data_IF_660967493841
#
_entry.id   IF_660967493841
#
_cell.length_a   1.000
_cell.length_b   1.000
_cell.length_c   1.000
_cell.angle_alpha   90.00
_cell.angle_beta   90.00
_cell.angle_gamma   90.00
#
_symmetry.space_group_name_H-M   'P 1'
#
loop_
_entity.id
_entity.type
_entity.pdbx_description
1 polymer ?
#
# COMPACT_ATOMS: atom_id res chain seq x y z
N UNK A 1 27.75 -10.91 -10.98
CA UNK A 1 27.91 -9.97 -9.15
C UNK A 1 27.19 -11.21 -8.11
N UNK A 2 27.80 -10.67 -6.73
CA UNK A 2 27.29 -11.75 -5.99
C UNK A 2 26.94 -10.78 -4.91
N UNK A 3 25.61 -10.26 -4.73
CA UNK A 3 25.03 -9.45 -3.80
C UNK A 3 24.51 -10.02 -2.49
N UNK A 4 24.87 -9.19 -1.53
CA UNK A 4 24.18 -9.49 0.12
C UNK A 4 23.01 -9.91 0.05
N UNK A 5 21.88 -8.24 -0.79
CA UNK A 5 20.88 -7.94 -0.68
C UNK A 5 20.28 -7.45 -2.33
N UNK A 6 19.24 -7.86 -2.37
CA UNK A 6 18.43 -7.39 -3.55
C UNK A 6 16.99 -6.30 -2.84
N UNK A 7 17.53 -4.92 -3.52
CA UNK A 7 16.63 -4.16 -3.18
C UNK A 7 15.84 -4.39 -4.27
N UNK A 8 14.34 -4.56 -4.47
CA UNK A 8 13.43 -4.70 -5.23
C UNK A 8 12.66 -3.48 -5.46
N UNK A 9 12.40 -2.49 -6.67
CA UNK A 9 12.03 -1.65 -6.80
C UNK A 9 11.32 -1.33 -8.11
N UNK A 10 11.30 -2.54 -8.52
CA UNK A 10 10.98 -2.60 -9.42
C UNK A 10 8.76 -2.85 -9.22
N UNK A 11 8.07 -2.97 -10.49
CA UNK A 11 6.63 -3.10 -10.66
C UNK A 11 6.31 -4.44 -9.50
N UNK A 12 4.98 -4.12 -8.85
CA UNK A 12 5.11 -5.11 -7.56
C UNK A 12 4.54 -6.40 -9.12
N UNK A 13 4.54 -6.84 -10.15
CA UNK A 13 3.69 -7.77 -10.80
C UNK A 13 5.64 -9.02 -10.79
N UNK A 14 6.55 -8.41 -10.45
CA UNK A 14 7.53 -9.08 -10.31
C UNK A 14 8.49 -9.64 -8.98
N UNK A 15 7.64 -9.38 -8.12
CA UNK A 15 7.94 -9.69 -6.40
C UNK A 15 8.33 -10.44 -6.51
N UNK A 16 7.54 -12.02 -6.58
CA UNK A 16 7.99 -13.24 -6.35
C UNK A 16 8.50 -13.82 -7.00
N UNK A 17 8.87 -13.43 -8.32
CA UNK A 17 9.82 -14.01 -9.39
C UNK A 17 11.45 -13.37 -8.80
N UNK A 18 11.46 -12.59 -8.23
CA UNK A 18 12.65 -12.14 -7.24
C UNK A 18 12.60 -12.85 -6.04
N UNK A 19 12.08 -12.65 -5.33
CA UNK A 19 11.75 -13.51 -4.19
C UNK A 19 12.51 -15.42 -4.58
N UNK A 20 11.87 -15.48 -5.57
CA UNK A 20 12.74 -16.62 -5.98
C UNK A 20 13.96 -17.01 -6.16
N UNK A 21 14.60 -16.27 -7.15
CA UNK A 21 15.78 -16.01 -7.12
C UNK A 21 16.70 -15.51 -6.29
N UNK A 22 16.19 -14.21 -5.22
CA UNK A 22 16.77 -14.59 -3.92
C UNK A 22 16.90 -15.60 -3.04
N UNK A 23 16.10 -16.38 -3.25
CA UNK A 23 16.36 -17.84 -2.13
C UNK A 23 17.06 -18.80 -2.96
N UNK A 24 17.29 -18.55 -4.03
CA UNK A 24 17.81 -19.78 -5.24
C UNK A 24 19.27 -19.26 -5.11
N UNK A 25 19.45 -17.80 -5.27
CA UNK A 25 20.95 -17.38 -4.85
C UNK A 25 21.66 -17.27 -3.55
N UNK A 26 20.69 -17.67 -2.64
CA UNK A 26 21.15 -17.49 -1.41
C UNK A 26 21.50 -15.91 -0.38
N UNK A 27 20.55 -14.77 -1.10
CA UNK A 27 20.40 -13.48 -1.09
C UNK A 27 19.31 -12.76 -0.54
N UNK A 28 20.10 -12.06 0.91
CA UNK A 28 18.44 -10.94 1.61
C UNK A 28 17.82 -10.38 0.06
N UNK A 29 16.28 -10.10 0.63
CA UNK A 29 15.28 -9.47 -0.03
C UNK A 29 14.75 -7.97 0.69
N UNK A 30 14.40 -7.13 -0.19
CA UNK A 30 13.87 -5.51 0.54
C UNK A 30 12.54 -6.09 -0.91
N UNK A 31 11.63 -5.02 -0.86
CA UNK A 31 10.75 -4.60 -1.40
C UNK A 31 10.15 -3.33 -1.18
N UNK A 32 9.59 -2.35 -1.66
CA UNK A 32 8.55 -1.44 -1.49
C UNK A 32 7.32 -1.23 -1.33
N UNK A 33 6.51 -2.40 -2.25
CA UNK A 33 5.35 -2.62 -2.50
C UNK A 33 4.87 -3.87 -2.31
N UNK A 34 3.52 -4.34 -2.30
CA UNK A 34 2.99 -5.79 -2.03
C UNK A 34 3.19 -5.96 -4.07
N UNK A 35 3.24 -7.68 -3.56
CA UNK A 35 2.85 -8.34 -5.33
C UNK A 35 1.32 -8.22 -6.03
N UNK A 36 1.16 -7.37 -7.09
CA UNK A 36 0.15 -7.33 -7.50
C UNK A 36 0.08 -8.48 -8.60
N UNK A 37 -1.31 -9.60 -9.14
CA UNK A 37 -0.46 -10.27 -10.41
C UNK A 37 -1.18 -9.46 -11.64
N UNK A 38 -0.34 -9.38 -13.07
CA UNK A 38 -0.01 -8.93 -14.03
C UNK A 38 -1.45 -8.92 -14.60
N UNK A 39 -2.07 -10.71 -14.57
CA UNK A 39 -3.34 -10.62 -14.89
C UNK A 39 -4.23 -11.06 -13.79
N UNK A 40 -5.34 -10.15 -13.93
CA UNK A 40 -6.29 -10.30 -13.30
C UNK A 40 -7.22 -11.32 -13.56
N UNK A 41 -7.60 -11.26 -14.99
CA UNK A 41 -8.27 -12.63 -15.40
C UNK A 41 -8.02 -13.76 -15.06
N UNK A 42 -6.69 -14.53 -14.83
CA UNK A 42 -6.43 -15.30 -15.07
C UNK A 42 -7.46 -16.19 -13.90
N UNK A 43 -8.14 -17.19 -14.36
CA UNK A 43 -8.72 -17.92 -13.23
C UNK A 43 -7.87 -18.63 -12.43
N UNK A 44 -7.00 -18.76 -12.25
CA UNK A 44 -5.87 -19.48 -11.05
C UNK A 44 -5.97 -18.81 -9.99
N UNK A 45 -5.44 -16.95 -10.37
CA UNK A 45 -5.80 -16.17 -9.48
C UNK A 45 -6.63 -15.74 -8.80
N UNK A 46 -7.77 -15.06 -9.77
CA UNK A 46 -8.88 -14.89 -9.29
C UNK A 46 -9.44 -15.85 -8.33
N UNK A 47 -9.80 -17.55 -9.01
CA UNK A 47 -9.76 -18.28 -7.59
C UNK A 47 -9.45 -17.78 -6.06
N UNK A 48 -8.02 -17.69 -5.96
CA UNK A 48 -6.94 -17.43 -4.50
C UNK A 48 -7.71 -16.09 -4.55
N UNK A 49 -7.48 -15.41 -4.93
CA UNK A 49 -8.06 -13.75 -4.50
C UNK A 49 -9.55 -13.57 -3.70
N UNK A 50 -10.08 -14.13 -4.70
CA UNK A 50 -11.80 -14.30 -4.51
C UNK A 50 -11.95 -15.27 -2.68
N UNK A 51 -10.89 -16.23 -2.82
CA UNK A 51 -11.01 -16.94 -1.41
C UNK A 51 -10.53 -15.95 -0.10
N UNK A 52 -9.43 -15.36 -0.20
CA UNK A 52 -8.69 -14.54 0.60
C UNK A 52 -9.38 -13.14 0.64
N UNK A 53 -10.32 -12.90 -0.02
CA UNK A 53 -11.25 -11.50 0.03
C UNK A 53 -12.47 -11.75 1.00
N UNK A 54 -12.80 -13.39 0.55
CA UNK A 54 -13.87 -14.37 1.62
C UNK A 54 -13.12 -14.18 3.15
N UNK A 55 -11.95 -14.98 2.96
CA UNK A 55 -11.26 -15.04 4.65
C UNK A 55 -10.73 -13.87 5.09
N UNK A 56 -10.56 -12.25 4.23
CA UNK A 56 -10.36 -11.70 5.09
C UNK A 56 -11.53 -10.51 5.46
N UNK A 57 -12.63 -10.11 4.63
CA UNK A 57 -14.06 -10.21 4.95
C UNK A 57 -13.70 -8.77 4.15
N UNK A 58 -12.93 -8.28 3.38
CA UNK A 58 -12.69 -7.18 2.62
C UNK A 58 -12.08 -7.41 0.95
N UNK A 59 -12.59 -6.50 0.36
CA UNK A 59 -12.33 -6.52 -1.23
C UNK A 59 -10.80 -5.48 -1.20
N UNK A 60 -9.99 -5.86 -0.96
CA UNK A 60 -8.25 -5.27 -1.39
C UNK A 60 -7.67 -5.94 -2.52
N UNK A 61 -6.99 -5.13 -3.63
CA UNK A 61 -6.01 -5.57 -4.76
C UNK A 61 -4.50 -5.99 -3.96
N UNK A 62 -4.55 -5.06 -3.04
CA UNK A 62 -3.13 -4.75 -2.60
C UNK A 62 -3.40 -5.46 -0.71
N UNK A 63 -2.45 -6.71 -0.71
CA UNK A 63 -2.12 -7.67 0.33
C UNK A 63 -0.76 -8.08 0.24
N UNK A 64 0.02 -8.06 1.67
CA UNK A 64 1.27 -8.62 1.32
C UNK A 64 1.09 -10.33 1.95
N UNK A 65 -0.15 -11.33 1.89
CA UNK A 65 0.18 -12.79 2.22
C UNK A 65 0.56 -13.23 1.37
N UNK A 66 0.39 -12.63 -0.24
CA UNK A 66 1.41 -12.97 -1.14
C UNK A 66 2.88 -13.51 -0.74
N UNK A 67 4.11 -11.96 0.00
CA UNK A 67 4.96 -12.35 0.04
C UNK A 67 5.02 -13.09 1.08
N UNK A 68 4.11 -12.93 2.37
CA UNK A 68 4.31 -13.61 3.76
C UNK A 68 4.34 -15.27 3.35
N UNK A 69 3.86 -15.50 2.27
CA UNK A 69 3.53 -16.96 1.91
C UNK A 69 5.21 -18.17 1.92
N UNK A 70 6.23 -16.40 1.98
CA UNK A 70 7.16 -17.05 1.85
C UNK A 70 8.20 -17.14 2.96
N UNK A 71 7.39 -16.67 4.03
CA UNK A 71 8.15 -16.40 5.80
C UNK A 71 9.19 -18.20 5.60
N UNK A 72 8.84 -19.02 5.26
CA UNK A 72 9.04 -20.55 6.24
C UNK A 72 10.15 -20.62 5.36
N UNK A 73 10.14 -20.72 3.74
CA UNK A 73 11.23 -20.68 2.27
C UNK A 73 12.65 -19.66 3.86
N UNK A 74 12.18 -18.74 3.32
CA UNK A 74 12.94 -17.49 4.07
C UNK A 74 14.05 -18.00 5.46
N UNK A 75 12.99 -17.84 6.00
CA UNK A 75 13.60 -18.86 7.34
C UNK A 75 14.40 -20.26 7.74
N UNK A 76 13.86 -20.92 6.99
CA UNK A 76 14.70 -22.02 6.30
C UNK A 76 16.72 -21.84 5.68
N UNK A 77 16.21 -21.27 4.79
CA UNK A 77 17.44 -20.51 3.94
C UNK A 77 18.45 -19.62 4.90
N UNK A 78 17.70 -19.43 6.06
CA UNK A 78 18.96 -18.43 6.92
C UNK A 78 18.53 -17.13 6.30
N UNK A 79 17.95 -16.71 5.71
CA UNK A 79 17.83 -15.56 4.84
C UNK A 79 16.79 -14.48 5.52
N UNK A 80 16.91 -13.31 5.05
CA UNK A 80 16.13 -11.88 5.55
C UNK A 80 15.11 -11.41 4.47
N UNK A 81 13.54 -11.46 4.30
CA UNK A 81 13.19 -10.63 3.59
C UNK A 81 11.81 -9.64 4.54
N UNK A 82 12.81 -8.00 3.74
CA UNK A 82 12.12 -6.72 4.66
C UNK A 82 11.12 -6.14 3.57
N UNK A 83 9.48 -6.64 3.81
CA UNK A 83 8.61 -6.01 3.20
C UNK A 83 8.28 -4.58 3.17
N UNK A 84 7.69 -4.06 2.06
CA UNK A 84 7.13 -2.70 2.60
C UNK A 84 8.14 -1.20 2.80
N UNK A 85 9.02 -1.41 2.35
CA UNK A 85 10.20 -0.36 3.06
C UNK A 85 10.07 0.61 2.13
N UNK A 86 9.10 1.40 1.39
CA UNK A 86 9.67 2.17 0.69
C UNK A 86 9.06 3.74 1.43
N UNK A 87 7.91 4.53 0.99
CA UNK A 87 7.28 5.42 1.79
C UNK A 87 6.33 5.34 2.30
N UNK A 88 5.38 4.86 1.29
CA UNK A 88 3.95 4.33 2.04
C UNK A 88 3.93 3.00 0.75
N UNK A 89 3.76 1.87 1.65
CA UNK A 89 4.33 1.45 3.02
C UNK A 89 5.60 1.89 3.23
N UNK A 90 6.24 1.87 4.29
CA UNK A 90 7.51 2.11 5.21
C UNK A 90 7.66 2.86 6.09
N UNK A 91 8.04 4.38 5.59
CA UNK A 91 8.23 5.36 5.97
C UNK A 91 7.32 5.91 7.21
N UNK A 92 5.78 6.47 6.27
CA UNK A 92 4.52 5.95 7.53
C UNK A 92 4.80 5.01 8.31
N UNK A 93 4.96 3.83 8.33
CA UNK A 93 5.39 2.95 9.30
C UNK A 93 6.45 3.35 10.46
N UNK A 94 7.37 3.68 10.00
CA UNK A 94 8.43 4.27 10.89
C UNK A 94 7.97 5.24 11.76
N UNK A 95 7.53 6.29 10.82
CA UNK A 95 7.14 7.60 11.81
C UNK A 95 6.12 7.21 13.07
N UNK A 96 4.80 6.59 12.80
CA UNK A 96 4.18 5.37 13.51
C UNK A 96 4.76 5.31 14.56
N UNK A 97 5.83 4.03 14.14
CA UNK A 97 6.23 3.37 15.35
C UNK A 97 7.06 4.65 16.12
N UNK A 98 7.89 5.45 15.21
CA UNK A 98 8.84 6.55 16.06
C UNK A 98 7.77 7.24 17.12
N UNK A 99 6.33 7.68 16.47
CA UNK A 99 5.65 8.62 17.42
C UNK A 99 5.35 8.03 18.66
N UNK A 100 5.40 6.86 18.95
CA UNK A 100 4.63 6.14 19.60
C UNK A 100 5.74 5.72 20.60
N UNK A 101 6.97 5.54 20.15
CA UNK A 101 7.72 5.45 21.33
C UNK A 101 8.71 6.77 22.10
N UNK A 102 8.28 7.91 20.95
CA UNK A 102 9.11 8.83 21.75
C UNK A 102 8.13 10.24 22.14
N UNK A 103 6.39 10.59 21.58
CA UNK A 103 5.86 10.94 21.82
C UNK A 103 4.64 11.14 22.37
N UNK A 104 3.96 9.32 22.25
CA UNK A 104 2.68 9.41 22.69
C UNK A 104 3.10 8.17 23.68
N UNK A 105 1.93 8.08 25.21
CA UNK A 105 2.24 6.85 25.69
C UNK A 105 1.05 5.47 24.51
N UNK A 106 0.20 6.13 24.45
CA UNK A 106 -0.68 6.01 23.82
C UNK A 106 -0.98 6.17 22.14
N UNK A 107 -1.40 5.38 20.71
CA UNK A 107 -1.87 5.80 20.02
C UNK A 107 -2.90 4.95 19.79
N UNK A 108 -4.49 5.79 19.60
CA UNK A 108 -5.45 5.54 19.16
C UNK A 108 -6.08 5.58 17.92
N UNK A 109 -5.81 6.77 16.98
CA UNK A 109 -6.13 6.82 15.75
C UNK A 109 -4.85 7.57 15.39
N UNK A 110 -4.90 6.60 13.51
CA UNK A 110 -3.36 7.22 12.84
C UNK A 110 -3.89 7.71 11.53
N UNK A 111 -4.17 8.67 11.36
CA UNK A 111 -5.04 9.59 9.29
C UNK A 111 -3.57 9.50 9.06
N UNK A 112 -3.08 8.79 7.84
CA UNK A 112 -2.54 9.37 6.81
C UNK A 112 -2.54 10.47 5.53
N UNK A 113 -2.08 11.07 5.36
CA UNK A 113 -2.34 12.37 4.80
C UNK A 113 -1.19 12.34 3.45
N UNK A 114 -1.90 11.35 2.42
CA UNK A 114 -0.37 11.88 1.15
C UNK A 114 -0.88 12.77 0.26
N UNK A 115 0.12 13.70 0.15
CA UNK A 115 -0.08 15.19 -0.72
C UNK A 115 0.87 15.64 -1.45
N UNK A 116 1.19 14.50 -2.71
CA UNK A 116 1.54 16.15 -3.90
C UNK A 116 1.43 17.01 -4.22
N UNK A 117 2.19 18.22 -3.82
CA UNK A 117 2.09 19.09 -4.10
C UNK A 117 3.11 19.41 -5.33
N UNK A 118 3.55 18.80 -6.29
CA UNK A 118 4.09 18.40 -7.12
C UNK A 118 3.06 19.55 -8.42
N UNK A 119 3.74 20.12 -9.61
CA UNK A 119 3.36 20.35 -10.89
C UNK A 119 4.37 20.40 -11.87
N UNK A 120 3.31 19.37 -13.12
CA UNK A 120 4.30 18.44 -13.76
C UNK A 120 4.61 19.61 -15.18
N UNK A 121 3.78 21.40 -15.04
CA UNK A 121 3.21 22.07 -15.82
C UNK A 121 2.35 21.32 -17.30
N UNK A 122 1.67 19.92 -16.66
CA UNK A 122 1.11 20.02 -18.04
C UNK A 122 -0.64 19.66 -17.55
N UNK A 123 -1.43 20.02 -17.88
CA UNK A 123 -3.08 19.82 -17.51
C UNK A 123 -3.73 18.10 -16.91
N UNK A 124 -2.62 16.99 -17.19
CA UNK A 124 -3.16 15.93 -17.40
C UNK A 124 -1.64 15.25 -16.93
N UNK A 125 -1.16 14.85 -15.97
CA UNK A 125 0.47 14.08 -15.69
C UNK A 125 -0.29 13.23 -14.46
N UNK A 126 0.51 12.06 -14.22
CA UNK A 126 0.82 12.13 -12.73
C UNK A 126 1.95 11.29 -13.10
N UNK A 127 2.81 11.13 -11.70
CA UNK A 127 4.42 11.31 -11.50
C UNK A 127 4.59 9.71 -11.06
N UNK A 128 3.34 8.54 -10.86
CA UNK A 128 3.66 7.64 -10.16
C UNK A 128 3.08 6.75 -11.78
N UNK A 129 3.06 4.92 -11.52
CA UNK A 129 2.55 4.43 -12.91
C UNK A 129 1.31 4.45 -13.21
N UNK A 130 0.79 4.54 -14.06
CA UNK A 130 -0.70 5.85 -14.32
C UNK A 130 -1.76 4.21 -14.64
N UNK A 131 -1.26 2.89 -14.84
CA UNK A 131 -1.73 1.54 -14.33
C UNK A 131 -2.18 1.85 -13.18
N UNK A 132 -1.19 1.56 -12.32
CA UNK A 132 -1.22 1.45 -10.81
C UNK A 132 -2.55 2.43 -10.40
N UNK A 133 -2.45 3.83 -10.42
CA UNK A 133 -2.74 4.38 -10.26
C UNK A 133 -4.25 4.96 -10.71
N UNK A 134 -4.86 4.26 -11.96
CA UNK A 134 -6.04 3.54 -12.27
C UNK A 134 -6.38 2.73 -11.37
N UNK A 135 -5.92 1.86 -11.38
CA UNK A 135 -6.44 0.98 -10.20
C UNK A 135 -6.88 1.15 -8.68
N UNK A 136 -5.79 1.72 -8.25
CA UNK A 136 -6.20 2.34 -6.92
C UNK A 136 -7.75 3.20 -6.76
N UNK A 137 -7.45 4.58 -7.73
CA UNK A 137 -8.88 4.77 -8.00
C UNK A 137 -9.92 4.50 -7.98
N UNK A 138 -9.90 2.83 -8.62
CA UNK A 138 -10.87 2.74 -9.14
C UNK A 138 -11.65 0.79 -8.62
N UNK A 139 -10.46 0.74 -7.25
CA UNK A 139 -10.58 -0.22 -6.42
C UNK A 139 -11.52 0.50 -4.98
N UNK A 140 -12.15 -0.39 -4.62
CA UNK A 140 -12.82 0.17 -3.31
C UNK A 140 -11.76 0.50 -2.18
N UNK A 141 -12.07 2.13 -1.41
CA UNK A 141 -11.50 1.85 -0.31
C UNK A 141 -11.82 1.13 0.74
N UNK A 142 -10.79 1.24 2.10
CA UNK A 142 -11.01 0.38 3.31
C UNK A 142 -10.23 1.39 4.17
N UNK A 143 -11.02 1.02 5.41
CA UNK A 143 -9.98 1.67 6.51
C UNK A 143 -10.17 0.68 7.98
N UNK A 144 -9.67 0.83 8.39
CA UNK A 144 -9.49 0.02 9.80
C UNK A 144 -10.14 0.49 11.12
N UNK A 145 -11.23 -0.08 11.86
CA UNK A 145 -12.10 0.77 12.71
C UNK A 145 -12.11 -0.44 13.73
N UNK A 146 -11.96 -0.24 15.08
CA UNK A 146 -12.68 -1.22 16.51
C UNK A 146 -12.29 -2.82 16.34
N UNK A 147 -11.43 -2.83 15.46
CA UNK A 147 -10.91 -4.68 15.42
C UNK A 147 -11.51 -4.96 13.72
N UNK A 148 -12.25 -4.15 13.22
CA UNK A 148 -12.07 -4.66 11.58
C UNK A 148 -11.95 -3.91 10.66
N UNK A 149 -12.45 -4.39 9.38
CA UNK A 149 -12.39 -3.56 8.49
C UNK A 149 -13.34 -2.88 7.91
N UNK A 150 -13.69 -1.88 7.28
CA UNK A 150 -14.83 -1.08 6.87
C UNK A 150 -14.17 -0.70 5.14
N UNK A 151 -15.39 -1.03 4.48
CA UNK A 151 -15.17 -0.67 3.10
C UNK A 151 -16.07 0.21 2.80
N UNK A 152 -15.50 0.79 1.55
CA UNK A 152 -16.45 1.97 0.80
C UNK A 152 -16.35 2.03 -0.64
N UNK A 153 -17.30 2.84 -1.11
CA UNK A 153 -16.80 2.78 -3.06
C UNK A 153 -15.76 3.38 -3.07
N UNK A 154 -15.37 3.02 -4.53
CA UNK A 154 -14.27 4.01 -4.82
C UNK A 154 -14.53 5.47 -4.58
N UNK A 155 -13.45 6.27 -4.32
CA UNK A 155 -13.50 7.66 -4.18
C UNK A 155 -14.69 8.23 -3.39
N UNK A 156 -15.28 7.41 -2.88
CA UNK A 156 -16.98 7.75 -1.90
C UNK A 156 -16.26 8.75 -1.00
N UNK A 157 -15.25 8.85 -0.12
CA UNK A 157 -15.14 9.20 0.70
C UNK A 157 -14.70 10.88 0.99
N UNK A 158 -14.70 12.01 0.28
CA UNK A 158 -13.51 12.91 0.30
C UNK A 158 -13.38 13.90 1.56
N UNK A 159 -12.68 14.27 1.87
CA UNK A 159 -12.08 15.15 2.63
C UNK A 159 -11.23 16.72 2.44
N UNK A 160 -11.04 17.94 2.74
CA UNK A 160 -10.44 18.90 2.61
C UNK A 160 -9.45 18.61 4.36
N UNK A 161 -8.21 18.95 3.54
CA UNK A 161 -6.63 19.19 4.26
C UNK A 161 -5.76 20.67 3.88
N UNK A 162 -5.81 21.43 4.83
CA UNK A 162 -4.74 22.09 4.28
C UNK A 162 -3.25 21.84 4.84
N UNK A 163 -2.66 21.80 4.28
CA UNK A 163 -1.13 21.16 3.84
C UNK A 163 0.17 22.11 4.15
N UNK A 164 0.53 22.05 5.03
CA UNK A 164 1.91 22.87 4.88
C UNK A 164 2.49 23.57 3.86
N UNK A 165 3.27 24.84 3.29
CA UNK A 165 3.27 24.92 2.57
C UNK A 165 2.67 24.87 1.20
N UNK A 166 1.69 23.91 1.14
CA UNK A 166 1.07 23.48 -0.20
C UNK A 166 -0.24 23.88 -0.23
N UNK A 167 -0.70 24.36 0.73
CA UNK A 167 -2.28 24.80 0.72
C UNK A 167 -3.41 23.82 1.10
N UNK A 168 -4.37 24.39 0.78
CA UNK A 168 -5.83 23.31 0.78
C UNK A 168 -6.16 22.20 -0.84
N UNK A 169 -6.21 20.96 -0.39
CA UNK A 169 -5.86 19.99 -1.33
C UNK A 169 -7.21 19.05 -0.52
N UNK A 170 -7.81 19.03 -1.66
CA UNK A 170 -8.95 17.71 -1.61
C UNK A 170 -8.09 16.34 -1.59
N UNK A 171 -8.47 15.34 -0.98
CA UNK A 171 -8.10 14.36 -0.60
C UNK A 171 -9.41 13.33 -0.42
N UNK A 172 -8.82 11.70 -0.79
CA UNK A 172 -9.90 10.86 -1.08
C UNK A 172 -9.31 9.80 -0.18
N UNK A 173 -10.09 8.83 0.57
CA UNK A 173 -9.89 7.65 1.15
C UNK A 173 -9.99 7.01 0.53
N UNK A 174 -8.58 5.89 0.58
CA UNK A 174 -8.46 4.54 -0.32
C UNK A 174 -7.74 3.56 0.65
N UNK A 175 -7.80 2.59 0.66
CA UNK A 175 -7.05 1.15 0.80
C UNK A 175 -5.94 1.41 0.47
N UNK A 176 -4.93 1.27 1.68
CA UNK A 176 -3.56 1.28 1.56
C UNK A 176 -2.77 0.07 2.45
N UNK A 177 -1.61 -0.69 1.98
CA UNK A 177 -1.14 -1.79 2.73
C UNK A 177 -0.93 -1.41 3.77
N UNK A 178 0.11 -0.19 4.55
CA UNK A 178 0.22 0.06 5.48
C UNK A 178 -0.84 -0.43 6.89
N UNK A 179 -1.86 0.22 6.15
CA UNK A 179 -3.17 -0.14 7.06
C UNK A 179 -3.13 -1.42 8.50
N UNK A 180 -2.54 -2.83 7.32
CA UNK A 180 -2.55 -3.70 7.24
C UNK A 180 -1.37 -4.05 9.05
N UNK A 181 -0.49 -3.44 8.44
CA UNK A 181 0.78 -3.85 9.51
C UNK A 181 0.74 -2.93 10.73
N UNK A 182 -0.06 -1.65 10.53
CA UNK A 182 -0.19 -0.75 11.62
C UNK A 182 -1.25 -1.58 12.47
N UNK A 183 -2.34 -1.96 12.35
CA UNK A 183 -3.24 -2.63 12.89
C UNK A 183 -2.88 -3.70 13.52
N UNK A 184 -1.87 -4.40 13.26
CA UNK A 184 -1.24 -5.47 14.35
C UNK A 184 -0.53 -4.96 15.03
N UNK A 185 0.76 -4.04 14.53
CA UNK A 185 1.56 -3.59 15.49
C UNK A 185 1.23 -2.58 16.35
N UNK A 186 0.33 -2.06 16.08
CA UNK A 186 0.31 -0.56 17.12
C UNK A 186 -0.71 -0.94 18.40
N UNK A 187 -0.30 -1.23 19.73
CA UNK A 187 -1.10 -1.59 20.79
C UNK A 187 -2.63 -0.64 21.08
N UNK A 188 -3.65 -1.48 21.04
CA UNK A 188 -4.40 -0.17 21.43
C UNK A 188 -5.27 0.52 20.06
N UNK A 189 -4.63 0.49 19.17
CA UNK A 189 -5.27 0.85 18.04
C UNK A 189 -6.73 0.75 17.35
N UNK A 190 -7.47 1.79 17.75
CA UNK A 190 -8.83 2.14 17.50
C UNK A 190 -9.45 2.56 15.77
N UNK A 191 -8.39 3.07 15.35
CA UNK A 191 -8.80 3.48 13.80
C UNK A 191 -7.51 3.65 13.18
N UNK A 192 -7.31 3.10 11.83
CA UNK A 192 -6.67 4.02 10.85
C UNK A 192 -7.06 4.18 9.07
N UNK A 193 -6.49 5.43 8.59
CA UNK A 193 -7.31 5.72 7.97
C UNK A 193 -6.07 5.91 6.96
N UNK A 194 -6.29 5.91 5.65
CA UNK A 194 -5.28 6.58 4.48
C UNK A 194 -6.04 7.15 3.62
N UNK A 195 -5.04 8.38 3.41
CA UNK A 195 -5.58 9.51 2.15
C UNK A 195 -4.48 10.26 1.39
N UNK A 196 -5.12 9.84 0.33
CA UNK A 196 -4.58 10.29 -0.87
C UNK A 196 -4.66 12.11 -1.52
N UNK A 197 -4.25 12.69 -2.17
CA UNK A 197 -4.64 13.91 -3.02
C UNK A 197 -4.13 13.67 -4.16
N UNK A 198 -5.52 14.36 -4.63
CA UNK A 198 -5.77 13.95 -6.75
C UNK A 198 -5.77 16.35 -7.07
N UNK A 199 -4.87 16.21 -8.27
CA UNK A 199 -5.51 16.89 -9.19
C UNK A 199 -7.29 17.16 -9.83
N UNK A 200 -8.08 18.05 -9.48
CA UNK A 200 -8.99 18.55 -10.43
C UNK A 200 -8.78 17.75 -11.69
N UNK A 201 -7.41 18.54 -12.22
CA UNK A 201 -7.58 18.22 -13.83
C UNK A 201 -7.52 16.64 -13.61
N UNK A 202 -6.41 16.13 -13.17
CA UNK A 202 -6.54 14.42 -13.48
C UNK A 202 -8.12 14.03 -13.20
N UNK A 203 -8.68 14.48 -12.18
CA UNK A 203 -10.07 13.40 -11.90
C UNK A 203 -11.08 13.77 -13.03
N UNK A 204 -11.47 14.98 -13.35
CA UNK A 204 -11.75 15.11 -14.66
C UNK A 204 -11.79 14.37 -15.79
N UNK A 205 -10.32 14.73 -15.72
CA UNK A 205 -9.96 13.32 -16.91
C UNK A 205 -9.96 11.90 -16.97
N UNK A 206 -10.06 11.54 -15.24
CA UNK A 206 -10.26 10.04 -15.15
C UNK A 206 -11.59 9.53 -15.51
N UNK A 207 -12.63 10.69 -15.03
CA UNK A 207 -14.04 10.45 -15.30
C UNK A 207 -14.46 10.49 -16.35
N UNK A 208 -13.80 10.92 -17.23
CA UNK A 208 -14.17 10.81 -19.08
C UNK A 208 -13.42 9.58 -19.59
N UNK A 209 -12.92 8.68 -18.56
CA UNK A 209 -12.22 7.38 -19.28
C UNK A 209 -13.14 6.49 -18.69
N UNK A 210 -13.66 6.57 -17.52
CA UNK A 210 -14.68 5.61 -16.92
C UNK A 210 -16.14 5.85 -18.31
#
# INVERSE_FOLDING_TARGET
>A
YKPDAVLNVALPYQDLTIMDACLACGVDYIDTANYECEDTEDPKWRAIYEKRCKELGFTAYFDYSWQWAYKEKFKEAGLTAILGSGFDPGVTSVYSAYALKHYFDEIHTIDILDCNGGDHGYPFATNFNPEINLREVSANGSYWTDGHWVETKPMEWRAQYNFDQVGEKDMYLLHHEEIESLAKNIPGIKRIRFFMTFGQSYLTHMKCLE
#
